data_IF_849246444064
#
_entry.id   IF_849246444064
#
_cell.length_a   1.000
_cell.length_b   1.000
_cell.length_c   1.000
_cell.angle_alpha   90.00
_cell.angle_beta   90.00
_cell.angle_gamma   90.00
#
_symmetry.space_group_name_H-M   'P 1'
#
loop_
_entity.id
_entity.type
_entity.pdbx_description
1 polymer ?
#
# COMPACT_ATOMS: atom_id res chain seq x y z
N UNK A 1 11.18 15.67 11.67
CA UNK A 1 12.09 15.67 10.75
C UNK A 1 10.94 14.67 9.72
N UNK A 2 11.57 15.27 8.57
CA UNK A 2 10.96 14.23 7.08
C UNK A 2 11.44 12.90 7.33
N UNK A 3 12.82 12.77 8.00
CA UNK A 3 13.10 11.37 8.04
C UNK A 3 12.42 10.85 9.75
N UNK A 4 11.79 11.74 10.65
CA UNK A 4 11.18 10.83 11.41
C UNK A 4 9.48 10.03 10.76
N UNK A 5 9.05 10.57 9.72
CA UNK A 5 7.68 9.75 9.73
C UNK A 5 8.21 8.22 8.68
N UNK A 6 9.57 8.05 8.18
CA UNK A 6 9.60 7.01 7.72
C UNK A 6 10.00 6.41 9.03
N UNK A 7 10.79 6.90 9.68
CA UNK A 7 10.61 5.53 10.58
C UNK A 7 9.58 4.91 11.37
N UNK A 8 8.66 5.95 11.58
CA UNK A 8 7.53 5.17 12.48
C UNK A 8 6.54 4.82 11.05
N UNK A 9 6.72 4.31 9.80
CA UNK A 9 6.39 3.69 8.90
C UNK A 9 7.29 2.32 9.01
N UNK A 10 8.43 2.41 9.04
CA UNK A 10 9.01 0.66 9.59
C UNK A 10 8.74 -0.02 10.43
N UNK A 11 8.84 0.81 11.62
CA UNK A 11 8.25 -0.10 12.94
C UNK A 11 7.04 -0.22 12.57
N UNK A 12 5.75 0.72 12.17
CA UNK A 12 4.19 -0.13 11.75
C UNK A 12 4.36 -1.33 11.06
N UNK A 13 5.03 -1.23 10.01
CA UNK A 13 5.44 -2.46 9.22
C UNK A 13 5.59 -3.48 9.50
N UNK A 14 6.95 -3.44 10.45
CA UNK A 14 7.71 -4.37 11.08
C UNK A 14 6.34 -5.26 12.81
N UNK A 15 5.18 -4.48 13.14
CA UNK A 15 4.82 -4.94 13.91
C UNK A 15 3.52 -5.91 13.30
N UNK A 16 2.83 -5.28 12.17
CA UNK A 16 2.05 -5.61 10.88
C UNK A 16 2.47 -7.04 10.31
N UNK A 17 3.94 -6.75 9.94
CA UNK A 17 4.34 -8.65 9.37
C UNK A 17 4.63 -9.74 10.38
N UNK A 18 4.89 -9.34 11.76
CA UNK A 18 5.02 -10.32 12.74
C UNK A 18 3.37 -10.62 13.29
N UNK A 19 2.48 -9.90 13.29
CA UNK A 19 0.98 -10.16 13.03
C UNK A 19 -0.06 -11.12 12.19
N UNK A 20 0.84 -10.82 11.18
CA UNK A 20 0.06 -11.35 9.75
C UNK A 20 0.98 -12.71 10.00
N UNK A 21 2.08 -13.17 10.13
CA UNK A 21 2.21 -14.29 10.06
C UNK A 21 1.89 -15.15 11.56
N UNK A 22 1.73 -14.85 12.72
CA UNK A 22 1.30 -14.99 14.16
C UNK A 22 0.37 -16.28 13.93
N UNK A 23 0.73 -17.38 15.03
CA UNK A 23 -0.63 -18.23 14.23
C UNK A 23 -1.23 -18.61 15.80
N UNK A 24 -0.60 -18.15 16.60
CA UNK A 24 -1.54 -18.68 17.82
C UNK A 24 -2.23 -17.57 18.46
N UNK A 25 -2.13 -16.71 17.62
CA UNK A 25 -3.86 -15.63 17.76
C UNK A 25 -4.21 -15.15 16.03
N UNK A 26 -4.67 -15.10 15.75
CA UNK A 26 -5.83 -14.91 14.44
C UNK A 26 -6.55 -13.64 14.50
N UNK A 27 -5.30 -12.29 14.34
CA UNK A 27 -5.42 -11.48 13.71
C UNK A 27 -6.07 -11.19 12.71
N UNK A 28 -7.51 -10.33 12.06
CA UNK A 28 -7.73 -9.82 10.89
C UNK A 28 -6.80 -8.93 9.96
N UNK A 29 -6.14 -8.14 11.53
CA UNK A 29 -5.56 -6.59 10.60
C UNK A 29 -5.18 -5.47 11.85
N UNK A 30 -5.01 -4.61 12.01
CA UNK A 30 -4.63 -3.77 12.57
C UNK A 30 -5.21 -2.28 12.25
N UNK A 31 -5.63 -1.94 13.38
CA UNK A 31 -6.25 -0.36 13.19
C UNK A 31 -5.24 0.85 13.59
N UNK A 32 -4.47 1.84 13.11
CA UNK A 32 -3.50 2.91 13.45
C UNK A 32 -3.56 4.17 13.06
N UNK A 33 -3.72 5.34 14.11
CA UNK A 33 -3.69 6.69 13.48
C UNK A 33 -2.46 6.84 12.21
N UNK A 34 -3.53 7.77 11.23
CA UNK A 34 -2.39 8.13 10.16
C UNK A 34 -1.81 9.06 10.38
N UNK A 35 -0.52 9.43 9.98
CA UNK A 35 1.00 10.22 10.70
C UNK A 35 0.69 11.61 9.39
N UNK A 36 -0.19 11.07 8.26
CA UNK A 36 -0.20 12.66 7.44
C UNK A 36 -1.20 13.22 7.43
N UNK A 37 -1.92 13.41 8.53
CA UNK A 37 -3.00 14.22 9.24
C UNK A 37 -2.98 14.53 10.12
N UNK A 38 -4.19 15.20 10.70
CA UNK A 38 -3.67 16.15 12.33
C UNK A 38 -4.28 15.10 12.96
N UNK A 39 -4.34 13.62 13.08
CA UNK A 39 -4.34 12.12 14.21
C UNK A 39 -5.75 12.33 13.70
N UNK A 40 -6.72 12.98 12.79
CA UNK A 40 -8.22 12.17 12.37
C UNK A 40 -8.21 11.54 11.45
N UNK A 41 -7.34 10.90 10.79
CA UNK A 41 -7.52 9.72 10.07
C UNK A 41 -7.11 8.17 10.71
N UNK A 42 -7.46 6.87 10.29
CA UNK A 42 -7.18 6.16 10.46
C UNK A 42 -6.67 5.43 9.87
N UNK A 43 -5.83 4.71 9.54
CA UNK A 43 -5.35 3.39 8.62
C UNK A 43 -5.57 2.43 9.10
N UNK A 44 -5.70 1.41 8.16
CA UNK A 44 -6.25 0.32 8.22
C UNK A 44 -5.41 -1.20 7.48
N UNK A 45 -4.73 -2.04 8.02
CA UNK A 45 -3.99 -3.07 7.32
C UNK A 45 -4.42 -4.04 7.78
N UNK A 46 -5.50 -5.09 6.86
CA UNK A 46 -6.21 -6.09 6.51
C UNK A 46 -4.83 -7.81 5.95
N UNK A 47 -4.84 -8.18 7.28
CA UNK A 47 -3.73 -9.28 6.87
C UNK A 47 -4.02 -10.70 5.78
N UNK A 48 -3.63 -10.73 4.86
CA UNK A 48 -3.84 -11.77 3.85
C UNK A 48 -4.50 -13.02 4.35
N UNK A 49 -4.21 -13.31 5.19
CA UNK A 49 -4.80 -14.74 6.32
C UNK A 49 -6.42 -15.02 6.08
N UNK A 50 -6.34 -13.54 6.40
CA UNK A 50 -8.28 -13.09 6.57
C UNK A 50 -9.24 -12.48 5.37
N UNK A 51 -8.42 -12.08 4.50
CA UNK A 51 -8.53 -11.00 3.60
C UNK A 51 -8.59 -11.21 2.26
N UNK A 52 -8.80 -12.23 1.80
CA UNK A 52 -8.25 -12.85 0.56
C UNK A 52 -9.02 -12.58 -0.68
N UNK A 53 -8.31 -12.15 -1.57
CA UNK A 53 -8.94 -11.14 -2.62
C UNK A 53 -9.39 -11.77 -3.69
N UNK A 54 -10.82 -11.81 -3.99
CA UNK A 54 -11.12 -12.31 -5.33
C UNK A 54 -10.11 -12.23 -6.17
N UNK A 55 -10.23 -13.20 -7.08
CA UNK A 55 -9.09 -12.78 -8.06
C UNK A 55 -9.96 -12.63 -9.31
N UNK A 56 -9.33 -12.00 -9.97
CA UNK A 56 -9.65 -11.14 -11.58
C UNK A 56 -9.91 -12.29 -12.44
N UNK A 57 -10.91 -12.15 -12.91
CA UNK A 57 -10.86 -13.60 -14.24
C UNK A 57 -9.76 -13.31 -15.86
N UNK A 58 -9.55 -12.19 -15.84
CA UNK A 58 -9.01 -11.91 -16.97
C UNK A 58 -7.62 -11.14 -16.82
N UNK A 59 -6.53 -11.54 -17.78
CA UNK A 59 -5.41 -11.34 -18.08
C UNK A 59 -5.50 -9.69 -18.42
N UNK A 60 -4.94 -8.46 -17.90
CA UNK A 60 -5.15 -7.22 -18.39
C UNK A 60 -4.16 -6.92 -18.88
N UNK A 61 -3.80 -5.87 -20.40
CA UNK A 61 -2.58 -5.66 -21.15
C UNK A 61 -2.84 -4.08 -20.98
N UNK A 62 -2.36 -3.46 -20.73
CA UNK A 62 -2.36 -1.74 -20.34
C UNK A 62 -1.97 -0.71 -21.24
N UNK A 63 -2.73 -0.70 -21.56
CA UNK A 63 -1.47 1.08 -22.43
C UNK A 63 -1.86 2.49 -21.51
N UNK A 64 -1.02 3.43 -21.16
CA UNK A 64 -1.46 4.43 -20.34
C UNK A 64 -1.32 5.90 -21.48
N UNK A 65 -0.65 5.58 -22.82
CA UNK A 65 -0.54 6.58 -23.93
C UNK A 65 0.16 5.79 -25.20
N UNK A 66 0.24 6.62 -25.95
CA UNK A 66 0.98 6.47 -27.50
C UNK A 66 1.78 7.43 -27.81
N UNK A 67 3.23 7.37 -28.74
CA UNK A 67 3.66 8.24 -29.23
C UNK A 67 3.12 8.63 -30.14
N UNK A 68 2.52 9.74 -31.01
CA UNK A 68 2.20 10.56 -32.20
C UNK A 68 3.72 11.17 -32.30
N UNK A 69 3.12 11.40 -34.09
CA UNK A 69 4.02 12.44 -34.90
C UNK A 69 4.05 13.78 -33.75
N UNK A 70 3.34 14.07 -33.19
CA UNK A 70 3.40 15.59 -32.23
C UNK A 70 4.13 15.11 -30.94
N UNK A 71 4.35 14.04 -30.44
CA UNK A 71 4.66 13.54 -29.12
C UNK A 71 4.35 12.66 -28.57
N UNK A 72 4.49 12.13 -27.06
CA UNK A 72 3.30 11.27 -26.30
C UNK A 72 2.34 12.17 -25.58
N UNK A 73 1.34 11.38 -26.05
CA UNK A 73 -0.07 11.28 -25.57
C UNK A 73 -0.86 10.55 -24.41
N UNK A 74 -1.77 11.05 -23.78
CA UNK A 74 -2.29 10.02 -22.63
C UNK A 74 -3.59 9.65 -23.77
N UNK A 75 -3.51 7.92 -23.62
CA UNK A 75 -4.66 7.46 -24.22
C UNK A 75 -4.74 6.57 -23.33
N UNK A 76 -6.02 5.64 -22.54
CA UNK A 76 -6.02 4.86 -21.53
C UNK A 76 -6.77 3.60 -21.95
N UNK A 77 -6.13 2.85 -22.62
CA UNK A 77 -6.39 1.21 -23.13
C UNK A 77 -6.62 0.23 -22.42
N UNK A 78 -7.58 -0.77 -21.48
CA UNK A 78 -7.17 -1.47 -21.17
C UNK A 78 -7.93 -2.89 -22.12
N UNK A 79 -7.11 -4.15 -22.13
CA UNK A 79 -7.29 -4.81 -23.42
C UNK A 79 -7.83 -6.30 -21.64
N UNK A 80 -8.35 -6.75 -22.15
CA UNK A 80 -8.84 -7.86 -21.57
C UNK A 80 -8.72 -9.64 -22.24
N UNK A 81 -7.65 -9.98 -22.03
CA UNK A 81 -7.01 -11.43 -22.50
C UNK A 81 -7.80 -12.70 -21.30
N UNK A 82 -8.56 -13.63 -22.15
CA UNK A 82 -8.68 -14.67 -21.01
C UNK A 82 -7.32 -15.32 -20.72
N UNK A 83 -7.59 -15.36 -19.16
CA UNK A 83 -6.10 -15.83 -18.26
C UNK A 83 -5.99 -17.35 -18.76
N UNK A 84 -4.75 -17.68 -19.30
CA UNK A 84 -4.52 -19.03 -19.20
C UNK A 84 -4.53 -19.84 -18.04
N UNK A 85 -5.07 -20.59 -17.48
CA UNK A 85 -4.99 -21.13 -16.18
C UNK A 85 -3.68 -22.05 -15.42
N UNK A 86 -2.74 -21.34 -15.71
CA UNK A 86 -2.06 -21.60 -15.29
C UNK A 86 -1.11 -21.80 -13.84
N UNK A 87 -1.66 -22.66 -13.09
CA UNK A 87 -1.77 -22.05 -11.48
C UNK A 87 -0.73 -21.37 -11.29
N UNK A 88 -1.11 -20.54 -10.61
CA UNK A 88 0.25 -19.36 -10.29
C UNK A 88 0.70 -19.52 -9.20
N UNK A 89 1.79 -20.03 -8.68
CA UNK A 89 2.57 -20.19 -7.37
C UNK A 89 3.28 -19.30 -7.40
N UNK A 90 2.58 -18.91 -5.70
CA UNK A 90 3.31 -17.54 -5.56
C UNK A 90 4.34 -18.15 -4.59
N UNK A 91 5.32 -17.57 -4.70
CA UNK A 91 6.68 -17.26 -4.04
C UNK A 91 6.45 -16.27 -3.18
N UNK A 92 6.66 -17.19 -1.66
CA UNK A 92 7.14 -16.06 -0.74
C UNK A 92 8.15 -16.47 0.28
N UNK A 93 9.40 -15.80 0.51
CA UNK A 93 10.34 -16.07 1.38
C UNK A 93 9.81 -16.62 2.75
N UNK A 94 10.20 -17.61 4.07
CA UNK A 94 9.24 -17.22 5.27
C UNK A 94 10.89 -17.52 5.91
N UNK A 95 10.96 -15.97 6.24
CA UNK A 95 11.89 -15.87 7.09
C UNK A 95 12.25 -16.42 8.49
N UNK A 96 10.85 -17.16 9.20
CA UNK A 96 11.07 -18.29 9.97
C UNK A 96 11.61 -19.41 10.05
N UNK A 97 11.35 -19.84 8.62
CA UNK A 97 11.61 -21.50 7.99
C UNK A 97 12.77 -21.37 7.36
N UNK A 98 13.78 -20.05 6.72
CA UNK A 98 14.83 -19.98 5.54
C UNK A 98 14.31 -20.90 4.82
N UNK A 99 13.35 -20.75 4.10
CA UNK A 99 13.16 -21.61 2.90
C UNK A 99 11.74 -20.91 2.30
N UNK A 100 11.97 -21.05 0.83
CA UNK A 100 10.78 -21.17 -0.28
C UNK A 100 9.59 -21.32 -0.13
N UNK A 101 8.33 -21.15 0.21
CA UNK A 101 6.83 -21.61 0.29
C UNK A 101 6.32 -21.80 -0.79
N UNK A 102 6.39 -22.07 -1.63
CA UNK A 102 5.12 -22.17 -2.35
C UNK A 102 3.82 -22.57 -2.28
N UNK A 103 3.40 -21.29 -2.26
CA UNK A 103 1.46 -22.01 -2.57
C UNK A 103 0.92 -21.93 -4.11
N UNK A 104 0.42 -22.96 -4.30
CA UNK A 104 -0.25 -23.27 -5.19
C UNK A 104 -1.48 -22.46 -5.39
N UNK A 105 -2.16 -21.53 -6.26
CA UNK A 105 -3.56 -21.05 -5.65
C UNK A 105 -4.66 -22.57 -6.07
N UNK A 106 -4.30 -23.32 -6.80
CA UNK A 106 -5.03 -24.38 -6.62
C UNK A 106 -5.58 -24.97 -5.15
N UNK A 107 -4.40 -25.04 -4.57
CA UNK A 107 -5.24 -25.45 -3.19
C UNK A 107 -5.49 -24.85 -1.78
N UNK A 108 -5.54 -23.65 -2.54
CA UNK A 108 -6.38 -22.14 -1.59
C UNK A 108 -7.84 -22.04 -1.32
N UNK A 109 -7.89 -22.90 -0.23
CA UNK A 109 -9.52 -23.50 0.27
C UNK A 109 -9.80 -22.13 0.79
N UNK A 110 -9.71 -21.36 1.16
CA UNK A 110 -10.53 -19.53 2.12
C UNK A 110 -11.55 -18.74 1.26
N UNK A 111 -12.56 -18.26 1.59
CA UNK A 111 -13.30 -18.11 0.94
C UNK A 111 -12.81 -16.51 0.40
N UNK A 112 -12.98 -16.23 -0.13
CA UNK A 112 -12.80 -14.40 -0.85
C UNK A 112 -13.47 -13.53 -0.17
N UNK A 113 -12.92 -12.68 0.76
CA UNK A 113 -13.78 -11.90 1.50
C UNK A 113 -13.60 -10.68 0.57
N UNK A 114 -12.63 -9.94 -0.01
CA UNK A 114 -12.15 -9.05 -0.90
C UNK A 114 -12.62 -8.95 -2.48
N UNK A 115 -13.02 -7.43 -3.27
CA UNK A 115 -13.36 -7.80 -4.22
C UNK A 115 -13.22 -6.41 -5.08
N UNK A 116 -12.69 -6.66 -6.33
CA UNK A 116 -12.45 -4.75 -6.62
C UNK A 116 -13.36 -4.65 -7.40
N UNK A 117 -13.84 -3.52 -7.29
CA UNK A 117 -14.89 -2.60 -8.08
C UNK A 117 -14.23 -2.02 -9.20
N UNK A 118 -14.26 -2.54 -10.06
CA UNK A 118 -13.77 -2.15 -11.60
C UNK A 118 -14.57 -0.25 -12.20
N UNK A 119 -15.73 -0.60 -11.14
CA UNK A 119 -16.66 1.25 -11.96
C UNK A 119 -15.88 2.23 -11.08
N UNK A 120 -15.41 1.66 -10.02
CA UNK A 120 -14.41 2.89 -9.20
C UNK A 120 -13.19 3.62 -9.15
N UNK A 121 -12.73 2.68 -10.28
CA UNK A 121 -11.28 2.59 -10.89
C UNK A 121 -11.64 4.39 -11.53
N UNK A 122 -10.39 5.25 -11.53
CA UNK A 122 -10.65 6.49 -11.72
C UNK A 122 -8.83 6.75 -11.95
N UNK A 123 -8.35 7.26 -12.38
CA UNK A 123 -6.98 7.88 -13.23
C UNK A 123 -6.97 9.46 -13.12
N UNK A 124 -5.97 10.21 -12.49
CA UNK A 124 -5.84 11.21 -11.68
C UNK A 124 -4.37 11.81 -12.34
N UNK A 125 -4.13 12.84 -12.62
CA UNK A 125 -3.02 13.54 -13.17
C UNK A 125 -2.65 14.38 -11.69
N UNK A 126 -1.45 14.11 -11.32
CA UNK A 126 -0.92 15.17 -10.09
C UNK A 126 -0.43 16.18 -10.73
N UNK A 127 -0.94 17.54 -10.88
CA UNK A 127 -0.37 18.44 -11.32
C UNK A 127 0.47 19.27 -10.47
N UNK A 128 0.62 19.31 -9.20
CA UNK A 128 0.90 19.82 -8.23
C UNK A 128 0.65 19.21 -6.57
N UNK A 129 1.45 19.64 -5.91
CA UNK A 129 1.82 19.17 -4.38
C UNK A 129 1.70 19.99 -3.77
N UNK A 130 0.62 20.87 -2.71
CA UNK A 130 0.96 22.25 -1.70
C UNK A 130 0.75 21.98 -0.52
N UNK A 131 1.43 22.31 0.08
CA UNK A 131 2.04 22.28 1.61
C UNK A 131 1.36 22.99 1.97
N UNK A 132 0.59 23.19 3.51
CA UNK A 132 0.01 24.25 4.60
C UNK A 132 1.73 24.65 5.43
N UNK A 133 2.06 25.47 5.43
CA UNK A 133 2.84 25.72 6.78
C UNK A 133 2.69 27.08 7.82
N UNK A 134 2.61 26.76 9.18
CA UNK A 134 2.09 27.55 10.30
C UNK A 134 3.49 28.09 10.76
N UNK A 135 3.82 29.76 10.88
CA UNK A 135 4.98 30.15 10.91
C UNK A 135 4.51 30.76 12.58
N UNK A 136 5.44 30.30 13.43
CA UNK A 136 5.84 31.24 14.84
C UNK A 136 7.00 31.52 14.66
N UNK A 137 6.81 32.95 15.41
CA UNK A 137 7.78 34.02 15.73
C UNK A 137 8.20 33.57 17.35
N UNK A 138 9.73 33.82 17.25
CA UNK A 138 10.31 33.27 18.98
C UNK A 138 11.03 34.43 18.91
N UNK A 139 10.83 34.90 20.67
CA UNK A 139 11.91 36.01 21.17
C UNK A 139 13.15 35.32 21.47
N UNK A 140 14.16 35.81 21.60
CA UNK A 140 15.33 35.66 22.33
C UNK A 140 15.55 36.34 23.16
N UNK A 141 15.67 35.90 24.85
CA UNK A 141 16.05 36.54 25.91
C UNK A 141 17.63 36.54 25.77
N UNK A 142 18.16 38.27 26.23
CA UNK A 142 19.29 38.45 26.04
C UNK A 142 19.60 38.02 27.41
N UNK A 143 19.95 37.51 28.12
CA UNK A 143 20.77 36.72 29.23
C UNK A 143 22.06 37.74 29.59
N UNK A 144 22.68 38.74 28.92
CA UNK A 144 23.49 39.87 29.45
C UNK A 144 23.77 40.24 30.94
N UNK A 145 24.27 40.21 31.72
CA UNK A 145 24.21 40.81 32.69
C UNK A 145 24.63 42.09 32.20
N UNK A 146 23.60 43.11 33.18
CA UNK A 146 23.80 44.69 33.18
C UNK A 146 25.00 44.86 33.54
N UNK A 147 26.27 45.73 33.12
CA UNK A 147 26.99 45.70 33.67
C UNK A 147 26.98 47.18 34.65
#
# INVERSE_FOLDING_TARGET
>A
MPDDETMDYLITRAIADYLAVESMVKFDGIMYPSVQSDKKGINIVLFHKSSRVKPYPWELDVSLGAYTDEGWEWDYHVLEKKRNSTAVVRQYYDDLMDRDIFITADKEKRQSTLSIDTASIRIHHIMEVRFIKESHDFSCIDDSPND
#
